data_IF_013645293797
#
_entry.id   IF_013645293797
#
_cell.length_a   1.000
_cell.length_b   1.000
_cell.length_c   1.000
_cell.angle_alpha   90.00
_cell.angle_beta   90.00
_cell.angle_gamma   90.00
#
_symmetry.space_group_name_H-M   'P 1'
#
loop_
_entity.id
_entity.type
_entity.pdbx_description
1 polymer ?
#
# COMPACT_ATOMS: atom_id res chain seq x y z
N UNK A 1 -4.39 -11.70 -21.03
CA UNK A 1 -4.37 -12.51 -20.08
C UNK A 1 -3.74 -11.63 -18.62
N UNK A 2 -4.51 -11.90 -17.10
CA UNK A 2 -4.48 -10.75 -16.63
C UNK A 2 -3.65 -11.76 -15.11
N UNK A 3 -3.21 -11.24 -14.27
CA UNK A 3 -2.66 -11.44 -13.33
C UNK A 3 -3.65 -10.71 -11.57
N UNK A 4 -4.76 -11.38 -10.85
CA UNK A 4 -5.34 -10.50 -10.09
C UNK A 4 -4.54 -11.26 -8.68
N UNK A 5 -4.65 -9.94 -7.93
CA UNK A 5 -3.82 -10.69 -6.34
C UNK A 5 -4.89 -10.14 -5.96
N UNK A 6 -5.42 -11.51 -4.80
CA UNK A 6 -6.35 -10.93 -3.62
C UNK A 6 -5.75 -10.75 -2.32
N UNK A 7 -5.67 -9.45 -1.66
CA UNK A 7 -5.57 -8.94 -0.26
C UNK A 7 -6.43 -8.81 0.64
N UNK A 8 -6.90 -9.69 1.66
CA UNK A 8 -8.51 -10.43 2.39
C UNK A 8 -8.12 -9.32 3.65
N UNK A 9 -8.70 -8.35 4.26
CA UNK A 9 -8.79 -7.13 5.10
C UNK A 9 -9.31 -7.58 6.15
N UNK A 10 -8.62 -8.13 7.25
CA UNK A 10 -9.32 -9.38 8.30
C UNK A 10 -10.32 -8.68 9.62
N UNK A 11 -9.96 -7.49 9.76
CA UNK A 11 -9.77 -6.88 10.76
C UNK A 11 -11.10 -5.38 10.35
N UNK A 12 -12.02 -4.81 11.01
CA UNK A 12 -12.87 -3.87 10.50
C UNK A 12 -11.91 -2.48 10.16
N UNK A 13 -12.13 -2.09 8.99
CA UNK A 13 -11.54 -1.17 8.39
C UNK A 13 -12.42 -0.06 8.00
N UNK A 14 -11.96 1.25 7.72
CA UNK A 14 -13.07 1.90 6.50
C UNK A 14 -12.49 2.45 5.39
N UNK A 15 -13.27 1.39 4.44
CA UNK A 15 -13.54 1.48 3.03
C UNK A 15 -12.47 2.22 1.86
N UNK A 16 -13.32 3.56 2.15
CA UNK A 16 -12.64 4.31 1.88
C UNK A 16 -11.44 5.09 1.87
N UNK A 17 -11.05 4.77 3.16
CA UNK A 17 -9.30 4.61 3.67
C UNK A 17 -8.67 3.53 2.86
N UNK A 18 -8.77 2.46 2.79
CA UNK A 18 -8.01 1.45 2.39
C UNK A 18 -8.17 1.68 0.66
N UNK A 19 -9.43 2.37 -0.06
CA UNK A 19 -9.53 2.23 -1.44
C UNK A 19 -8.57 3.49 -1.82
N UNK A 20 -8.85 4.57 -0.85
CA UNK A 20 -7.40 5.74 -1.24
C UNK A 20 -5.72 6.05 -1.17
N UNK A 21 -5.85 4.68 -0.15
CA UNK A 21 -4.97 4.38 -0.16
C UNK A 21 -4.26 3.46 -1.52
N UNK A 22 -5.03 2.25 -1.61
CA UNK A 22 -4.47 2.01 -2.75
C UNK A 22 -4.57 2.52 -4.18
N UNK A 23 -5.44 3.26 -4.35
CA UNK A 23 -5.36 4.65 -5.36
C UNK A 23 -4.05 5.57 -5.64
N UNK A 24 -3.76 5.95 -4.08
CA UNK A 24 -1.98 6.36 -3.92
C UNK A 24 -1.10 5.71 -4.46
N UNK A 25 -0.86 3.93 -4.10
CA UNK A 25 -0.37 3.21 -4.49
C UNK A 25 0.18 3.15 -5.94
N UNK A 26 -0.90 3.37 -6.87
CA UNK A 26 -1.34 2.91 -8.13
C UNK A 26 -1.05 3.90 -8.74
N UNK A 27 -0.53 5.06 -8.37
CA UNK A 27 -0.53 6.75 -8.57
C UNK A 27 -1.35 7.39 -9.38
N UNK A 28 -2.45 6.97 -8.91
CA UNK A 28 -3.62 7.89 -9.25
C UNK A 28 -3.80 9.33 -8.43
N UNK A 29 -3.25 10.58 -9.78
CA UNK A 29 -4.20 11.94 -9.44
C UNK A 29 -5.48 12.21 -9.46
N UNK A 30 -5.35 12.80 -9.05
CA UNK A 30 -7.19 13.60 -8.59
C UNK A 30 -8.13 13.21 -10.04
N UNK A 31 -7.74 13.06 -11.28
CA UNK A 31 -8.80 13.54 -12.37
C UNK A 31 -9.05 11.92 -12.71
N UNK A 32 -8.02 10.63 -12.38
CA UNK A 32 -8.99 9.45 -12.36
C UNK A 32 -10.02 9.34 -12.07
N UNK A 33 -10.94 9.25 -12.32
CA UNK A 33 -12.51 8.48 -11.91
C UNK A 33 -12.57 7.20 -11.18
N UNK A 34 -13.33 7.19 -10.37
CA UNK A 34 -13.87 5.97 -9.65
C UNK A 34 -15.65 6.18 -10.19
N UNK A 35 -15.84 4.38 -9.49
CA UNK A 35 -16.85 4.28 -9.10
C UNK A 35 -17.28 3.39 -7.66
N UNK A 36 -18.51 3.96 -7.04
CA UNK A 36 -18.95 3.54 -5.94
C UNK A 36 -20.36 2.68 -5.89
N UNK A 37 -20.70 1.58 -5.85
CA UNK A 37 -21.64 1.39 -5.79
C UNK A 37 -22.31 -0.51 -5.85
N UNK A 38 -23.45 -0.78 -6.59
CA UNK A 38 -23.63 -2.03 -6.04
C UNK A 38 -22.89 -3.38 -7.07
N UNK A 39 -22.35 -3.91 -6.61
CA UNK A 39 -21.64 -5.22 -7.36
C UNK A 39 -22.21 -6.08 -8.02
N UNK A 40 -22.69 -5.61 -9.45
CA UNK A 40 -23.48 -6.16 -9.85
C UNK A 40 -23.13 -7.75 -10.38
N UNK A 41 -24.45 -8.28 -10.22
CA UNK A 41 -24.35 -9.94 -10.76
C UNK A 41 -24.55 -10.72 -9.16
N UNK A 42 -24.44 -10.24 -8.07
CA UNK A 42 -24.87 -10.49 -7.21
C UNK A 42 -26.28 -10.56 -6.75
N UNK A 43 -26.55 -11.72 -6.09
CA UNK A 43 -28.09 -11.46 -4.97
C UNK A 43 -28.36 -10.69 -3.90
N UNK A 44 -27.15 -10.63 -3.18
CA UNK A 44 -27.15 -9.83 -2.11
C UNK A 44 -27.11 -8.01 -2.43
N UNK A 45 -28.47 -7.27 -1.91
CA UNK A 45 -27.72 -5.95 -2.29
C UNK A 45 -27.25 -5.19 -1.35
N UNK A 46 -26.37 -6.04 -0.09
CA UNK A 46 -25.80 -5.01 0.10
C UNK A 46 -24.29 -5.29 -0.18
N UNK A 47 -24.04 -6.25 -0.95
CA UNK A 47 -22.79 -5.94 -1.70
C UNK A 47 -22.42 -4.87 -2.75
N UNK A 48 -21.36 -3.99 -2.30
CA UNK A 48 -20.45 -3.02 -2.62
C UNK A 48 -19.19 -3.33 -3.33
N UNK A 49 -19.28 -2.44 -4.30
CA UNK A 49 -17.49 -2.26 -4.47
C UNK A 49 -16.83 -0.86 -4.67
N UNK A 50 -15.91 -0.04 -4.39
CA UNK A 50 -15.28 0.68 -5.17
C UNK A 50 -14.26 0.40 -6.19
N UNK A 51 -13.85 0.70 -7.34
CA UNK A 51 -13.20 0.40 -8.75
C UNK A 51 -12.91 1.85 -9.62
N UNK A 52 -11.79 1.67 -9.67
CA UNK A 52 -11.18 2.79 -10.26
C UNK A 52 -11.41 2.14 -12.39
N UNK A 53 -11.82 2.98 -13.12
CA UNK A 53 -12.03 3.10 -14.47
C UNK A 53 -11.38 2.72 -15.60
N UNK A 54 -11.23 1.42 -16.46
CA UNK A 54 -10.82 1.37 -17.37
C UNK A 54 -10.48 2.41 -18.68
N UNK A 55 -9.13 2.65 -18.84
CA UNK A 55 -8.53 3.41 -20.11
C UNK A 55 -7.83 4.57 -19.17
N UNK A 56 -7.49 4.65 -17.87
CA UNK A 56 -7.09 5.51 -17.11
C UNK A 56 -5.54 5.68 -17.33
N UNK A 57 -4.82 4.64 -17.58
CA UNK A 57 -3.59 4.25 -17.71
C UNK A 57 -2.98 3.92 -16.47
N UNK A 58 -3.26 3.55 -15.74
CA UNK A 58 -3.08 3.12 -14.44
C UNK A 58 -2.68 1.67 -15.00
N UNK A 59 -1.61 1.21 -13.63
CA UNK A 59 -0.53 0.00 -13.93
C UNK A 59 -1.64 -1.22 -13.67
N UNK A 60 -2.65 -1.22 -12.96
CA UNK A 60 -3.52 -2.31 -11.98
C UNK A 60 -5.55 -1.45 -12.20
N UNK A 61 -5.72 -2.58 -12.57
CA UNK A 61 -7.47 -2.80 -11.81
C UNK A 61 -7.27 -2.40 -10.54
N UNK A 62 -7.94 -1.93 -10.08
CA UNK A 62 -8.81 -1.38 -8.44
C UNK A 62 -9.75 -2.09 -8.20
N UNK A 63 -10.08 -2.93 -7.15
CA UNK A 63 -11.69 -3.58 -6.79
C UNK A 63 -11.52 -3.37 -5.29
N UNK A 64 -12.31 -2.64 -4.41
CA UNK A 64 -12.12 -3.50 -2.87
C UNK A 64 -14.04 -3.53 -2.76
N UNK A 65 -13.92 -4.67 -2.37
CA UNK A 65 -15.08 -4.99 -2.45
C UNK A 65 -15.53 -5.32 -0.61
N UNK A 66 -16.93 -4.86 -0.40
CA UNK A 66 -17.45 -4.79 0.86
C UNK A 66 -19.16 -4.45 0.98
N UNK A 67 -19.35 -4.17 2.30
CA UNK A 67 -21.02 -4.47 2.67
C UNK A 67 -21.23 -2.92 3.38
N UNK A 68 -22.13 -2.45 2.51
CA UNK A 68 -22.67 -1.05 2.52
C UNK A 68 -23.58 -0.95 3.89
N UNK A 69 -23.83 -1.90 4.69
CA UNK A 69 -23.98 -1.97 5.74
C UNK A 69 -23.09 -2.28 7.45
N UNK A 70 -21.61 -1.66 6.70
CA UNK A 70 -20.54 -1.61 7.80
C UNK A 70 -20.01 -3.18 8.13
N UNK A 71 -20.83 -4.09 7.90
CA UNK A 71 -20.32 -5.83 8.64
C UNK A 71 -19.25 -6.57 7.43
N UNK A 72 -18.81 -7.61 8.37
CA UNK A 72 -17.62 -8.35 7.27
C UNK A 72 -18.26 -8.14 5.98
N UNK A 73 -17.62 -8.22 5.19
CA UNK A 73 -17.83 -9.07 3.60
C UNK A 73 -18.24 -10.30 3.76
N UNK A 74 -17.49 -11.46 4.07
CA UNK A 74 -17.56 -12.82 4.77
C UNK A 74 -17.47 -13.07 5.80
N UNK A 75 -18.25 -14.19 6.83
CA UNK A 75 -17.94 -14.04 7.80
C UNK A 75 -17.64 -15.84 7.82
N UNK A 76 -16.82 -16.04 9.13
CA UNK A 76 -16.20 -17.62 9.01
C UNK A 76 -17.24 -18.72 8.67
N UNK A 77 -18.69 -18.79 9.17
CA UNK A 77 -19.61 -19.63 8.89
C UNK A 77 -20.21 -19.84 7.31
N UNK A 78 -19.98 -18.34 6.09
CA UNK A 78 -20.04 -17.99 4.79
C UNK A 78 -18.77 -18.70 4.22
N UNK A 79 -18.35 -18.69 4.51
CA UNK A 79 -16.44 -19.04 4.39
C UNK A 79 -16.40 -20.49 4.08
N UNK A 80 -16.83 -21.39 5.72
CA UNK A 80 -16.84 -22.59 5.78
C UNK A 80 -18.16 -23.42 4.42
N UNK A 81 -19.05 -22.76 4.32
CA UNK A 81 -20.11 -23.29 3.62
C UNK A 81 -19.88 -22.95 2.32
N UNK A 82 -19.11 -21.61 1.66
CA UNK A 82 -19.01 -22.09 0.12
C UNK A 82 -17.79 -23.04 -0.07
N UNK A 83 -16.52 -22.98 1.16
CA UNK A 83 -15.88 -23.98 0.61
C UNK A 83 -16.34 -25.22 0.45
N UNK A 84 -16.97 -25.83 1.43
CA UNK A 84 -17.48 -26.98 0.94
C UNK A 84 -18.04 -27.65 -0.37
N UNK A 85 -17.14 -28.01 -1.21
CA UNK A 85 -17.72 -28.47 -2.56
C UNK A 85 -16.54 -27.36 -3.61
N UNK A 86 -16.20 -26.44 -2.95
CA UNK A 86 -15.04 -25.93 -4.10
C UNK A 86 -13.83 -26.26 -4.12
N UNK A 87 -13.57 -26.01 -5.16
CA UNK A 87 -11.42 -26.58 -5.70
C UNK A 87 -11.00 -25.66 -4.61
N UNK A 88 -9.44 -25.68 -4.41
CA UNK A 88 -8.80 -25.17 -3.62
C UNK A 88 -8.43 -23.59 -4.16
N UNK A 89 -8.33 -23.49 -5.25
CA UNK A 89 -8.29 -22.55 -6.54
C UNK A 89 -9.55 -21.79 -5.70
N UNK A 90 -10.48 -21.72 -5.61
CA UNK A 90 -11.89 -21.61 -5.78
C UNK A 90 -12.11 -20.45 -4.39
N UNK A 91 -11.73 -20.76 -3.17
CA UNK A 91 -11.81 -20.84 -1.68
C UNK A 91 -11.82 -19.24 -1.74
N UNK A 92 -12.88 -18.80 -0.63
CA UNK A 92 -12.25 -17.82 0.09
C UNK A 92 -12.37 -17.31 1.03
N UNK A 93 -11.99 -15.95 1.73
CA UNK A 93 -11.50 -15.75 3.10
C UNK A 93 -12.43 -15.15 3.74
N UNK A 94 -12.77 -15.66 4.97
CA UNK A 94 -13.52 -14.40 5.69
C UNK A 94 -12.91 -13.29 6.14
N UNK A 95 -13.82 -12.06 5.70
CA UNK A 95 -12.94 -10.55 5.56
C UNK A 95 -13.96 -9.64 5.83
N UNK A 96 -13.37 -8.85 6.06
CA UNK A 96 -14.06 -7.31 6.21
C UNK A 96 -14.13 -6.60 4.93
N UNK A 97 -12.78 -6.50 4.35
CA UNK A 97 -12.72 -6.26 2.90
C UNK A 97 -11.90 -7.03 2.18
N UNK A 98 -12.07 -7.38 0.98
CA UNK A 98 -11.86 -7.86 -0.74
C UNK A 98 -11.36 -7.14 -1.26
N UNK A 99 -9.67 -6.36 -1.17
CA UNK A 99 -8.72 -6.06 -2.26
C UNK A 99 -8.39 -6.56 -3.30
N UNK A 100 -8.79 -6.24 -4.88
CA UNK A 100 -8.20 -6.88 -5.84
C UNK A 100 -7.42 -5.73 -6.45
N UNK A 101 -6.45 -6.36 -7.10
CA UNK A 101 -5.30 -5.79 -7.80
C UNK A 101 -4.92 -6.71 -9.10
N UNK A 102 -5.43 -6.62 -10.44
CA UNK A 102 -5.63 -7.18 -11.68
C UNK A 102 -5.14 -6.33 -13.04
N UNK A 103 -4.08 -6.97 -13.22
CA UNK A 103 -3.22 -6.30 -14.06
C UNK A 103 -2.81 -7.30 -15.07
N UNK A 104 -2.36 -6.38 -16.42
CA UNK A 104 -1.81 -7.78 -17.79
C UNK A 104 -0.78 -8.08 -17.64
N UNK A 105 -0.59 -9.55 -17.80
CA UNK A 105 0.84 -9.94 -17.57
C UNK A 105 1.79 -9.34 -18.33
N UNK A 106 1.66 -9.26 -19.50
CA UNK A 106 2.32 -8.28 -20.04
C UNK A 106 2.49 -6.67 -19.31
N UNK A 107 2.20 -6.13 -18.44
CA UNK A 107 2.86 -4.82 -18.27
C UNK A 107 4.14 -4.86 -17.51
N UNK A 108 4.65 -4.28 -17.65
CA UNK A 108 6.36 -3.84 -17.09
C UNK A 108 6.56 -2.49 -17.20
N UNK A 109 7.31 -1.69 -15.82
CA UNK A 109 7.43 -0.64 -15.77
C UNK A 109 9.40 -0.83 -15.55
N UNK A 110 9.87 0.24 -14.87
CA UNK A 110 11.66 0.32 -14.55
C UNK A 110 11.50 -0.13 -13.44
N UNK A 111 10.75 -1.05 -12.54
CA UNK A 111 10.88 -1.78 -11.53
C UNK A 111 10.37 -3.20 -11.68
N UNK A 112 10.03 -3.31 -12.73
CA UNK A 112 9.99 -4.92 -12.80
C UNK A 112 8.73 -5.12 -14.09
N UNK A 113 8.04 -6.63 -14.13
CA UNK A 113 7.05 -7.00 -14.73
C UNK A 113 5.95 -6.73 -13.45
N UNK A 114 4.88 -7.45 -14.02
CA UNK A 114 3.17 -7.41 -13.39
C UNK A 114 3.30 -8.53 -11.92
N UNK A 115 4.43 -9.38 -12.17
CA UNK A 115 4.66 -9.73 -10.75
C UNK A 115 5.13 -8.85 -9.90
N UNK A 116 6.49 -8.03 -10.14
CA UNK A 116 7.33 -7.39 -9.60
C UNK A 116 5.90 -5.90 -8.92
N UNK A 117 4.98 -5.83 -9.65
CA UNK A 117 3.95 -4.35 -9.55
C UNK A 117 2.97 -5.02 -8.23
N UNK A 118 2.48 -6.61 -8.10
CA UNK A 118 1.47 -6.93 -7.23
C UNK A 118 2.40 -7.11 -6.54
N UNK A 119 3.48 -7.94 -6.19
CA UNK A 119 4.50 -7.81 -4.71
C UNK A 119 4.63 -6.50 -3.89
N UNK A 120 4.62 -5.05 -4.77
CA UNK A 120 5.11 -3.82 -4.38
C UNK A 120 3.88 -3.53 -3.42
N UNK A 121 2.95 -3.35 -4.39
CA UNK A 121 0.88 -3.17 -4.01
C UNK A 121 1.11 -3.99 -2.66
N UNK A 122 0.56 -4.74 -2.72
CA UNK A 122 0.31 -5.63 -1.44
C UNK A 122 1.70 -5.27 -0.44
N UNK A 123 2.24 -5.89 -0.33
CA UNK A 123 3.54 -5.07 0.19
C UNK A 123 3.31 -3.57 1.03
N UNK A 124 2.83 -2.62 0.47
CA UNK A 124 2.81 -1.40 0.62
C UNK A 124 1.29 -1.12 1.41
N UNK A 125 0.71 -1.91 1.09
CA UNK A 125 -0.95 -2.32 1.77
C UNK A 125 -1.27 -2.57 2.64
N UNK A 126 -0.20 -3.67 3.38
CA UNK A 126 0.13 -4.58 4.49
C UNK A 126 0.99 -3.36 5.10
N UNK A 127 1.81 -3.03 4.95
CA UNK A 127 2.50 -1.93 5.67
C UNK A 127 1.51 -0.77 6.04
N UNK A 128 0.52 -0.62 5.55
CA UNK A 128 -0.08 0.75 5.88
C UNK A 128 -1.67 0.00 6.85
N UNK A 129 -1.79 -1.21 6.60
CA UNK A 129 -2.52 -2.10 7.39
C UNK A 129 -2.13 -2.30 8.92
N UNK A 130 -0.32 -2.89 8.64
CA UNK A 130 0.28 -3.10 10.21
C UNK A 130 0.20 -1.77 10.90
N UNK A 131 0.65 -0.83 10.33
CA UNK A 131 0.61 0.46 10.85
C UNK A 131 -0.69 1.06 12.14
N UNK A 132 -2.12 0.58 11.33
CA UNK A 132 -3.15 0.59 11.87
C UNK A 132 -3.84 -0.32 12.99
N UNK A 133 -3.16 -1.68 13.51
CA UNK A 133 -3.07 -3.37 13.80
C UNK A 133 -4.48 -3.84 13.21
N UNK A 134 -3.83 -3.71 11.86
CA UNK A 134 -5.43 -4.36 11.16
C UNK A 134 -5.01 -6.05 10.65
N UNK A 135 -5.02 -7.31 10.55
CA UNK A 135 -4.94 -7.95 10.28
C UNK A 135 -5.19 -7.95 8.79
N UNK A 136 -4.61 -8.58 8.16
CA UNK A 136 -4.42 -9.06 6.57
C UNK A 136 -4.19 -10.51 6.33
N UNK A 137 -4.77 -10.67 4.97
CA UNK A 137 -3.87 -11.97 4.21
C UNK A 137 -4.07 -11.70 2.96
N UNK A 138 -3.29 -12.24 1.85
CA UNK A 138 -3.38 -12.54 0.01
C UNK A 138 -3.06 -13.67 -0.32
N UNK A 139 -3.58 -13.73 -1.36
CA UNK A 139 -4.19 -15.12 -2.10
C UNK A 139 -2.70 -14.92 -3.35
N UNK A 140 -2.58 -16.14 -3.19
CA UNK A 140 -1.50 -16.08 -4.86
C UNK A 140 -2.11 -16.68 -5.94
N UNK A 141 -2.61 -16.14 -6.68
CA UNK A 141 -3.24 -16.63 -7.64
C UNK A 141 -2.54 -17.90 -8.80
N UNK A 142 -1.47 -18.26 -8.84
CA UNK A 142 -1.06 -19.11 -9.10
C UNK A 142 -0.82 -20.34 -8.18
N UNK A 143 -1.16 -20.47 -7.43
CA UNK A 143 -1.58 -21.60 -6.79
C UNK A 143 -2.59 -21.96 -5.55
N UNK A 144 -3.32 -20.97 -5.62
CA UNK A 144 -4.77 -20.40 -5.02
C UNK A 144 -4.09 -20.29 -3.06
N UNK A 145 -2.79 -20.36 -3.01
CA UNK A 145 -2.54 -20.00 -1.40
C UNK A 145 -2.86 -19.58 -0.86
N UNK A 146 -3.39 -19.34 0.09
CA UNK A 146 -3.75 -17.86 1.00
C UNK A 146 -1.87 -17.64 2.02
N UNK A 147 -1.76 -16.43 2.08
CA UNK A 147 -0.49 -16.89 3.04
C UNK A 147 -0.63 -15.06 3.58
N UNK A 148 -0.54 -15.61 5.23
CA UNK A 148 -0.96 -14.96 6.58
C UNK A 148 -0.41 -15.01 7.72
N UNK A 149 -0.14 -13.79 8.53
CA UNK A 149 0.75 -14.27 9.47
C UNK A 149 2.35 -13.86 9.48
N UNK A 150 3.26 -14.45 10.28
CA UNK A 150 4.41 -13.88 10.04
C UNK A 150 5.33 -13.89 8.87
N UNK A 151 4.91 -14.97 8.16
CA UNK A 151 5.37 -15.26 6.75
C UNK A 151 4.73 -14.40 5.36
N UNK A 152 3.30 -13.63 5.57
CA UNK A 152 2.82 -13.43 4.38
C UNK A 152 4.06 -12.27 3.44
N UNK A 153 5.01 -11.29 4.07
CA UNK A 153 5.89 -10.54 3.64
C UNK A 153 6.43 -11.43 2.57
N UNK A 154 6.84 -12.50 3.23
CA UNK A 154 8.50 -13.37 2.67
C UNK A 154 7.42 -14.00 1.39
N UNK A 155 6.26 -14.45 1.52
CA UNK A 155 5.50 -15.25 0.60
C UNK A 155 5.56 -14.22 -0.91
N UNK A 156 5.91 -13.09 -0.87
CA UNK A 156 5.51 -11.91 -1.62
C UNK A 156 5.95 -12.18 -2.57
N UNK A 157 7.84 -13.04 -2.78
CA UNK A 157 8.49 -12.98 -3.14
C UNK A 157 7.70 -14.36 -4.48
N UNK A 158 7.44 -14.80 -3.80
CA UNK A 158 5.94 -16.29 -5.05
C UNK A 158 5.42 -15.56 -6.48
N UNK A 159 5.38 -14.35 -5.64
CA UNK A 159 4.72 -13.50 -7.17
C UNK A 159 5.84 -12.95 -8.25
N UNK A 160 6.86 -12.76 -7.73
CA UNK A 160 7.76 -12.24 -8.26
C UNK A 160 8.29 -13.37 -9.49
N UNK A 161 8.86 -12.85 -10.70
CA UNK A 161 9.33 -13.74 -11.51
C UNK A 161 10.40 -14.57 -10.96
N UNK A 162 10.95 -15.65 -11.15
CA UNK A 162 12.35 -16.50 -10.83
C UNK A 162 13.74 -15.91 -11.12
N UNK A 163 13.63 -14.67 -11.62
CA UNK A 163 15.19 -14.46 -12.14
C UNK A 163 16.03 -14.18 -10.92
N UNK A 164 16.86 -14.05 -11.31
CA UNK A 164 17.98 -14.19 -9.59
C UNK A 164 17.96 -12.07 -9.14
N UNK A 165 17.87 -11.30 -10.22
CA UNK A 165 17.90 -9.62 -10.16
C UNK A 165 16.96 -9.74 -9.33
N UNK A 166 15.41 -10.77 -9.59
CA UNK A 166 14.39 -10.04 -8.83
C UNK A 166 14.64 -10.13 -7.09
N UNK A 167 15.18 -11.17 -6.77
CA UNK A 167 15.66 -11.69 -5.23
C UNK A 167 15.98 -10.65 -4.65
N UNK A 168 17.14 -9.47 -5.40
CA UNK A 168 17.81 -8.68 -4.74
C UNK A 168 16.67 -7.39 -5.06
N UNK A 169 16.03 -7.02 -5.81
CA UNK A 169 15.13 -5.91 -5.75
C UNK A 169 13.83 -6.37 -4.95
N UNK A 170 13.61 -7.35 -4.45
CA UNK A 170 12.56 -7.82 -3.95
C UNK A 170 12.86 -7.25 -2.22
N UNK A 171 13.99 -7.77 -1.77
CA UNK A 171 14.63 -7.35 -0.46
C UNK A 171 15.28 -6.06 -0.32
N UNK A 172 15.60 -5.33 -1.43
CA UNK A 172 15.75 -3.49 -0.74
C UNK A 172 14.66 -2.70 -1.19
N UNK A 173 13.44 -3.47 -2.32
CA UNK A 173 12.20 -2.53 -2.08
C UNK A 173 10.90 -2.97 -0.98
N UNK A 174 10.77 -4.09 -1.25
CA UNK A 174 9.41 -4.77 -1.04
C UNK A 174 9.48 -5.12 0.42
N UNK A 175 10.55 -5.61 0.79
CA UNK A 175 10.88 -6.00 2.39
C UNK A 175 12.70 -5.61 2.70
N UNK A 176 12.89 -4.09 2.82
CA UNK A 176 14.30 -4.17 3.54
C UNK A 176 14.29 -4.10 5.07
N UNK A 177 14.38 -6.00 4.96
CA UNK A 177 14.68 -5.28 6.67
C UNK A 177 14.89 -6.84 6.99
N UNK A 178 13.44 -7.61 6.77
CA UNK A 178 13.42 -9.05 7.67
C UNK A 178 12.88 -9.15 8.86
N UNK A 179 12.01 -10.11 9.68
CA UNK A 179 11.42 -10.17 10.74
C UNK A 179 12.35 -10.08 11.24
N UNK A 180 13.28 -9.60 12.56
CA UNK A 180 14.46 -9.61 12.64
C UNK A 180 15.60 -8.36 12.93
N UNK A 181 15.40 -7.13 11.89
CA UNK A 181 15.89 -6.01 11.81
C UNK A 181 14.79 -5.22 13.12
N UNK A 182 14.69 -4.89 13.67
CA UNK A 182 14.35 -3.83 14.82
C UNK A 182 15.98 -3.43 14.30
N UNK A 183 16.17 -3.15 13.73
CA UNK A 183 17.28 -1.39 13.00
C UNK A 183 16.02 -0.40 13.93
N UNK A 184 16.27 -0.36 15.36
CA UNK A 184 16.08 1.21 15.68
C UNK A 184 17.40 1.74 14.97
N UNK A 185 17.01 2.23 13.69
CA UNK A 185 18.44 3.13 13.39
C UNK A 185 18.87 4.04 14.31
N UNK A 186 20.04 3.80 14.57
CA UNK A 186 20.51 4.42 15.44
C UNK A 186 20.52 5.89 15.09
N UNK A 187 19.93 6.89 16.43
CA UNK A 187 19.27 7.95 15.81
C UNK A 187 20.79 8.80 15.21
N UNK A 188 20.25 9.15 13.49
CA UNK A 188 21.34 9.43 12.93
C UNK A 188 21.60 10.39 13.79
N UNK A 189 22.65 10.72 14.62
CA UNK A 189 23.46 11.64 14.99
C UNK A 189 24.02 12.70 13.86
N UNK A 190 24.29 14.22 14.43
CA UNK A 190 24.91 14.96 13.25
C UNK A 190 26.19 14.56 13.02
N UNK A 191 26.87 13.69 13.76
CA UNK A 191 27.96 12.98 13.52
C UNK A 191 28.14 12.02 12.18
N UNK A 192 26.92 11.68 11.64
CA UNK A 192 26.61 10.37 10.51
C UNK A 192 26.70 11.37 9.43
N UNK A 193 26.34 12.71 8.93
CA UNK A 193 26.11 13.78 8.45
C UNK A 193 27.96 14.17 7.88
N UNK A 194 28.27 14.87 9.51
CA UNK A 194 29.56 15.18 8.71
C UNK A 194 30.43 13.79 8.51
N UNK A 195 30.55 13.14 9.11
CA UNK A 195 31.37 11.56 8.37
C UNK A 195 31.05 11.59 6.90
N UNK A 196 29.94 11.29 6.54
CA UNK A 196 29.50 11.41 4.85
C UNK A 196 29.75 12.87 3.67
N UNK A 197 29.80 13.92 4.82
CA UNK A 197 30.59 15.43 4.47
C UNK A 197 31.75 14.84 3.94
N UNK A 198 32.52 14.64 4.77
CA UNK A 198 33.82 14.10 4.83
C UNK A 198 34.53 13.40 4.10
N UNK A 199 33.94 12.42 4.09
CA UNK A 199 33.85 11.21 2.86
C UNK A 199 34.09 11.98 1.26
N UNK A 200 32.80 12.74 1.57
CA UNK A 200 32.75 13.38 0.03
C UNK A 200 33.93 13.90 -0.22
N UNK A 201 34.01 15.07 -0.01
CA UNK A 201 35.07 16.03 0.23
C UNK A 201 36.41 15.08 0.08
N UNK A 202 36.68 14.70 1.10
CA UNK A 202 37.95 13.16 0.18
C UNK A 202 37.43 12.09 -0.71
N UNK A 203 36.86 12.41 -1.57
CA UNK A 203 36.74 11.48 -2.89
C UNK A 203 36.39 9.99 -2.28
N UNK A 204 35.95 9.71 -1.21
CA UNK A 204 35.96 8.33 -0.78
C UNK A 204 34.40 7.93 -1.04
N UNK A 205 33.65 8.72 -0.94
CA UNK A 205 32.06 8.34 -0.52
C UNK A 205 31.72 7.50 -1.65
N UNK A 206 31.01 6.10 -1.23
CA UNK A 206 30.30 5.14 -2.55
C UNK A 206 29.16 5.40 -2.94
N UNK A 207 28.90 4.78 -3.58
CA UNK A 207 26.99 5.65 -4.59
C UNK A 207 26.40 5.33 -3.43
N UNK A 208 26.09 3.97 -2.22
CA UNK A 208 25.40 3.74 -1.61
C UNK A 208 25.17 5.20 -0.82
N UNK A 209 26.27 5.36 0.12
CA UNK A 209 26.41 6.33 1.21
C UNK A 209 26.27 8.17 -0.05
N UNK A 210 26.42 8.18 -1.19
CA UNK A 210 25.88 9.01 -1.71
C UNK A 210 24.31 9.06 -1.60
N UNK A 211 23.61 8.11 -1.78
CA UNK A 211 22.00 7.81 -1.37
C UNK A 211 22.04 8.59 -0.20
N UNK A 212 22.43 7.72 0.61
CA UNK A 212 22.13 7.73 2.36
C UNK A 212 22.43 9.22 2.67
N UNK A 213 22.88 10.42 2.21
CA UNK A 213 23.92 11.44 2.50
C UNK A 213 22.66 12.79 1.56
N UNK A 214 22.26 11.62 0.34
CA UNK A 214 21.16 12.91 -0.08
C UNK A 214 19.64 13.14 0.89
N UNK A 215 19.32 11.31 1.18
CA UNK A 215 17.99 11.48 2.03
C UNK A 215 18.25 12.21 3.20
N UNK A 216 19.84 12.28 3.78
CA UNK A 216 19.62 13.26 5.04
C UNK A 216 19.69 14.22 4.85
N UNK A 217 20.07 14.53 3.58
CA UNK A 217 19.94 16.94 3.64
C UNK A 217 18.68 16.87 3.35
N UNK A 218 17.81 16.11 2.45
CA UNK A 218 16.01 16.69 1.91
C UNK A 218 15.52 16.09 3.72
N UNK A 219 15.80 15.35 4.45
CA UNK A 219 15.26 15.45 5.94
C UNK A 219 15.25 16.86 6.89
N UNK A 220 16.61 17.53 6.60
CA UNK A 220 16.70 18.55 6.99
C UNK A 220 16.32 19.67 6.40
N UNK A 221 15.82 19.66 5.14
CA UNK A 221 15.57 20.70 4.67
C UNK A 221 14.05 21.13 4.95
N UNK A 222 13.39 19.90 4.99
CA UNK A 222 11.81 20.06 5.69
C UNK A 222 11.45 20.27 6.83
N UNK A 223 12.01 20.17 8.52
CA UNK A 223 12.21 20.54 9.53
C UNK A 223 13.10 22.26 9.35
N UNK A 224 14.02 22.43 8.65
CA UNK A 224 13.90 23.86 8.56
C UNK A 224 13.34 24.70 8.08
N UNK A 225 11.42 24.45 7.13
CA UNK A 225 10.24 25.05 6.98
C UNK A 225 9.57 25.66 7.94
N UNK A 226 9.41 24.90 9.34
CA UNK A 226 8.28 24.71 9.85
C UNK A 226 8.50 25.78 10.92
N UNK A 227 10.14 26.71 10.84
CA UNK A 227 10.05 27.67 12.20
C UNK A 227 10.29 28.70 11.62
N UNK A 228 9.10 29.01 10.41
CA UNK A 228 9.16 30.58 9.78
C UNK A 228 7.86 31.52 9.81
N UNK A 229 6.88 30.58 10.36
CA UNK A 229 5.51 31.24 10.65
C UNK A 229 5.66 32.14 12.18
N UNK A 230 5.69 32.90 12.00
CA UNK A 230 5.43 34.10 13.16
C UNK A 230 4.06 34.64 12.93
N UNK A 231 3.54 34.81 13.88
CA UNK A 231 1.80 34.64 13.66
C UNK A 231 1.69 36.20 13.63
N UNK A 232 0.88 36.74 12.12
CA UNK A 232 0.87 38.23 12.00
C UNK A 232 -0.31 38.66 13.03
N UNK A 233 0.05 39.36 14.02
CA UNK A 233 -0.98 39.95 14.92
C UNK A 233 -1.25 41.27 14.32
N UNK A 234 -2.64 40.70 13.72
CA UNK A 234 -3.32 41.93 13.04
C UNK A 234 -5.36 41.85 13.48
N UNK A 235 -5.09 42.46 15.05
CA UNK A 235 -5.92 42.86 15.60
C UNK A 235 -7.64 42.98 14.77
N UNK A 236 -8.43 42.11 15.09
CA UNK A 236 -9.95 42.46 14.43
C UNK A 236 -10.55 43.81 15.10
N UNK A 237 -10.79 44.98 13.71
CA UNK A 237 -11.67 45.62 14.17
C UNK A 237 -13.35 45.54 14.48
N UNK A 238 -13.42 45.42 15.55
CA UNK A 238 -15.04 45.07 15.64
C UNK A 238 -15.45 46.40 15.61
N UNK A 239 -16.57 46.94 14.50
CA UNK A 239 -17.54 47.87 14.10
C UNK A 239 -18.73 47.27 14.17
N UNK A 240 -19.58 47.56 15.68
CA UNK A 240 -21.01 47.53 15.91
C UNK A 240 -21.38 48.99 15.18
N UNK A 241 -22.24 48.98 14.59
CA UNK A 241 -22.98 50.52 14.87
C UNK A 241 -24.97 49.28 14.39
N UNK A 242 -25.11 49.54 15.72
CA UNK A 242 -26.95 49.87 15.63
C UNK A 242 -27.08 51.79 14.97
N UNK A 243 -28.41 51.08 15.23
CA UNK A 243 -29.46 52.30 15.39
C UNK A 243 -29.85 52.94 13.74
N UNK A 244 -31.43 52.66 13.41
CA UNK A 244 -32.44 53.39 13.24
C UNK A 244 -33.09 52.62 12.16
#
# INVERSE_FOLDING_TARGET
MTLSTHVYVLGQADVHEVFHTCRRLLGCEPHHAFTDGPWMGQEDPDHWCLWNQSGQELPAWLRVQYRSSGVPLRTPEQTIAHNEGCEEADRQQACWLDVDFDAGYEYRDEQGGCGELHARLVAQLGRHLDSKGIAWSWKNEFSGEVHDGPDQYERLADLCHRDVANQEWFRNIVWPGGPGCSATAPAVGPDRVNELLAKRDGGRLTPPEAGELRDLLDRETDLGSEVGRQPDDRAAVVDHEAER
#
